data_IF_948174597668
#
_entry.id   IF_948174597668
#
_cell.length_a   1.000
_cell.length_b   1.000
_cell.length_c   1.000
_cell.angle_alpha   90.00
_cell.angle_beta   90.00
_cell.angle_gamma   90.00
#
_symmetry.space_group_name_H-M   'P 1'
#
loop_
_entity.id
_entity.type
_entity.pdbx_description
1 polymer ?
#
# COMPACT_ATOMS: atom_id res chain seq x y z
N UNK A 1 2.14 -2.73 0.36
CA UNK A 1 2.44 -1.38 0.90
C UNK A 1 1.92 -0.31 0.23
N UNK A 2 1.70 0.52 1.05
CA UNK A 2 0.89 2.06 0.20
C UNK A 2 1.52 3.23 0.75
N UNK A 3 1.99 3.92 -0.21
CA UNK A 3 2.94 4.84 0.77
C UNK A 3 2.65 6.36 -0.15
N UNK A 4 3.02 7.48 -0.05
CA UNK A 4 3.03 8.98 -0.56
C UNK A 4 4.00 9.60 -1.22
N UNK A 5 3.93 9.45 -2.13
CA UNK A 5 5.27 10.23 -2.84
C UNK A 5 5.93 11.23 -1.80
N UNK A 6 5.52 12.10 -1.23
CA UNK A 6 5.91 13.68 -0.80
C UNK A 6 5.49 13.42 0.75
N UNK A 7 5.07 12.03 1.45
CA UNK A 7 5.53 11.80 2.80
C UNK A 7 6.25 12.66 3.56
N UNK A 8 5.98 13.72 4.34
CA UNK A 8 7.30 14.03 4.84
C UNK A 8 7.68 13.81 6.47
N UNK A 9 6.47 13.28 6.34
CA UNK A 9 6.72 12.36 8.39
C UNK A 9 7.64 10.89 8.24
N UNK A 10 6.68 9.96 7.27
CA UNK A 10 7.71 9.18 6.90
C UNK A 10 8.45 9.21 4.87
N UNK A 11 9.68 9.17 5.01
CA UNK A 11 10.19 9.31 3.49
C UNK A 11 9.24 8.10 2.80
N UNK A 12 9.32 8.47 1.08
CA UNK A 12 8.81 7.09 0.62
C UNK A 12 10.42 5.92 0.48
N UNK A 13 11.66 6.02 0.86
CA UNK A 13 12.46 5.13 1.40
C UNK A 13 11.92 4.06 2.46
N UNK A 14 11.47 4.50 3.16
CA UNK A 14 11.02 3.82 3.69
C UNK A 14 9.91 2.62 4.08
N UNK A 15 9.15 3.55 2.87
CA UNK A 15 8.00 2.25 2.00
C UNK A 15 8.75 1.26 1.11
N UNK A 16 9.56 1.58 0.71
CA UNK A 16 11.06 0.88 -0.07
C UNK A 16 11.54 0.07 0.38
N UNK A 17 12.41 0.60 1.33
CA UNK A 17 12.52 -0.39 2.51
C UNK A 17 11.31 -1.87 3.14
N UNK A 18 9.99 -1.29 3.39
CA UNK A 18 9.82 -2.06 4.09
C UNK A 18 9.06 -3.42 2.84
N UNK A 19 8.99 -2.70 1.63
CA UNK A 19 8.50 -3.49 0.66
C UNK A 19 9.89 -4.92 0.06
N UNK A 20 11.23 -4.09 0.11
CA UNK A 20 12.21 -4.59 -0.02
C UNK A 20 12.35 -6.44 0.94
N UNK A 21 12.24 -5.93 2.33
CA UNK A 21 12.13 -6.70 3.14
C UNK A 21 11.21 -7.89 3.43
N UNK A 22 9.63 -7.71 3.17
CA UNK A 22 8.71 -8.38 2.87
C UNK A 22 8.39 -9.70 1.83
N UNK A 23 8.80 -10.43 2.45
CA UNK A 23 8.35 -11.51 1.20
C UNK A 23 7.21 -11.39 0.35
N UNK A 24 7.39 -11.00 -1.10
CA UNK A 24 5.62 -11.11 -1.63
C UNK A 24 5.21 -10.04 -1.37
N UNK A 25 5.85 -8.93 -1.09
CA UNK A 25 5.14 -7.09 -0.77
C UNK A 25 5.31 -6.16 -2.05
N UNK A 26 4.36 -5.79 -2.46
CA UNK A 26 4.20 -4.62 -3.24
C UNK A 26 4.24 -3.68 -3.16
N UNK A 27 5.39 -2.94 -3.65
CA UNK A 27 4.73 -1.10 -2.98
C UNK A 27 4.26 -0.92 -4.04
N UNK A 28 3.09 0.41 -4.00
CA UNK A 28 2.41 1.16 -4.85
C UNK A 28 2.71 2.68 -4.27
N UNK A 29 3.41 3.77 -5.01
CA UNK A 29 2.90 4.96 -4.38
C UNK A 29 2.45 5.87 -5.29
N UNK A 30 1.77 6.66 -4.25
CA UNK A 30 0.83 8.09 -5.17
C UNK A 30 1.65 9.10 -4.98
N UNK A 31 1.66 9.61 -6.31
CA UNK A 31 2.38 11.21 -6.19
C UNK A 31 1.09 12.13 -5.83
N UNK A 32 1.88 13.61 -5.53
CA UNK A 32 0.90 14.09 -4.99
C UNK A 32 0.16 13.87 -3.42
N UNK A 33 0.61 12.56 -3.00
CA UNK A 33 0.17 12.55 -1.61
C UNK A 33 0.96 12.39 -0.34
N UNK A 34 0.95 13.19 0.20
CA UNK A 34 1.72 13.42 2.19
C UNK A 34 1.69 12.00 2.61
N UNK A 35 1.63 12.70 3.95
CA UNK A 35 1.18 11.18 5.14
C UNK A 35 -0.22 10.97 4.95
N UNK A 36 -1.17 11.90 4.88
CA UNK A 36 -2.49 11.44 4.92
C UNK A 36 -2.72 11.12 3.45
N UNK A 37 -4.30 10.94 3.83
CA UNK A 37 -5.08 10.17 2.67
C UNK A 37 -6.08 11.03 2.14
N UNK A 38 -5.88 12.14 0.95
CA UNK A 38 -6.95 12.80 0.34
C UNK A 38 -8.18 12.23 -0.34
N UNK A 39 -8.90 12.61 -0.03
CA UNK A 39 -10.09 12.59 -1.17
C UNK A 39 -10.23 12.08 -2.46
N UNK A 40 -8.91 12.54 -3.17
CA UNK A 40 -9.31 12.38 -4.54
C UNK A 40 -8.54 11.43 -4.74
N UNK A 41 -7.42 10.77 -3.73
CA UNK A 41 -6.56 9.79 -3.80
C UNK A 41 -7.07 8.33 -3.26
N UNK A 42 -8.08 8.44 -1.76
CA UNK A 42 -9.14 7.77 -1.35
C UNK A 42 -9.61 6.77 -2.30
N UNK A 43 -10.36 6.63 -3.30
CA UNK A 43 -10.26 5.69 -4.71
C UNK A 43 -9.64 5.18 -4.96
N UNK A 44 -8.48 5.49 -5.64
CA UNK A 44 -7.51 4.76 -6.17
C UNK A 44 -6.89 3.73 -5.28
N UNK A 45 -6.53 4.36 -3.74
CA UNK A 45 -5.82 3.32 -2.49
C UNK A 45 -7.01 2.15 -2.56
N UNK A 46 -8.53 2.64 -2.41
CA UNK A 46 -9.34 1.28 -2.39
C UNK A 46 -9.39 0.46 -3.82
N UNK A 47 -9.35 0.94 -4.54
CA UNK A 47 -9.28 0.10 -5.68
C UNK A 47 -7.50 -0.78 -6.07
N UNK A 48 -6.39 -0.37 -5.08
CA UNK A 48 -5.65 -0.96 -4.95
C UNK A 48 -5.68 -2.39 -3.79
N UNK A 49 -5.90 -2.08 -3.11
CA UNK A 49 -6.61 -3.08 -1.91
C UNK A 49 -7.97 -4.09 -2.59
N UNK A 50 -8.43 -3.37 -3.38
CA UNK A 50 -9.65 -4.50 -3.38
C UNK A 50 -8.64 -5.34 -4.42
N UNK A 51 -7.66 -4.95 -6.20
CA UNK A 51 -7.01 -5.77 -7.01
C UNK A 51 -6.42 -7.12 -6.21
N UNK A 52 -5.83 -6.50 -4.67
CA UNK A 52 -5.05 -6.92 -3.84
C UNK A 52 -5.75 -8.25 -3.00
N UNK A 53 -7.10 -7.87 -2.90
CA UNK A 53 -7.78 -9.11 -2.05
C UNK A 53 -8.05 -10.29 -3.33
N UNK A 54 -9.03 -9.23 -4.66
CA UNK A 54 -9.30 -10.43 -5.80
C UNK A 54 -7.67 -10.96 -6.50
N UNK A 55 -6.72 -11.63 -6.02
CA UNK A 55 -5.81 -11.63 -6.72
C UNK A 55 -5.33 -12.55 -5.27
N UNK A 56 -5.89 -12.08 -4.61
CA UNK A 56 -4.91 -12.88 -2.74
C UNK A 56 -6.57 -13.30 -1.94
N UNK A 57 -7.26 -14.02 -2.77
CA UNK A 57 -9.12 -14.19 -2.17
C UNK A 57 -8.02 -14.73 -0.49
N UNK A 58 -9.14 -14.09 0.57
CA UNK A 58 -9.49 -14.54 1.63
C UNK A 58 -9.92 -15.86 1.99
N UNK A 59 -9.09 -17.02 2.25
CA UNK A 59 -9.75 -18.22 2.07
C UNK A 59 -9.32 -18.42 3.82
N UNK A 60 -10.84 -18.71 4.00
CA UNK A 60 -11.12 -19.28 5.86
C UNK A 60 -10.49 -20.73 6.05
N UNK A 61 -8.96 -20.67 5.80
CA UNK A 61 -7.69 -21.22 6.16
C UNK A 61 -7.27 -20.82 7.43
N UNK A 62 -7.88 -20.85 8.69
CA UNK A 62 -6.84 -20.15 9.65
C UNK A 62 -5.61 -21.50 10.23
N UNK A 63 -4.90 -21.09 9.73
CA UNK A 63 -3.11 -21.78 9.99
C UNK A 63 -3.36 -22.41 11.28
N UNK A 64 -3.49 -23.87 11.77
CA UNK A 64 -3.18 -24.50 13.47
C UNK A 64 -2.33 -23.27 14.04
#
# INVERSE_FOLDING_TARGET
>A
MIHGRDDTLLSVEHGEHTAAIIENAKLVVFEGMGHNMPDDVRPAILEAIGEHFEAHPITAELSP
#
